data_IF_415829764606
#
_entry.id   IF_415829764606
#
_cell.length_a   1.000
_cell.length_b   1.000
_cell.length_c   1.000
_cell.angle_alpha   90.00
_cell.angle_beta   90.00
_cell.angle_gamma   90.00
#
_symmetry.space_group_name_H-M   'P 1'
#
loop_
_entity.id
_entity.type
_entity.pdbx_description
1 polymer ?
#
# COMPACT_ATOMS: atom_id res chain seq x y z
N UNK A 1 1.21 52.11 57.86
CA UNK A 1 1.99 51.22 58.41
C UNK A 1 0.82 50.79 59.82
N UNK A 2 0.23 49.52 59.66
CA UNK A 2 -0.80 48.76 60.45
C UNK A 2 -0.46 47.42 60.73
N UNK A 3 -0.02 47.25 61.63
CA UNK A 3 -0.60 45.65 62.46
C UNK A 3 -1.80 46.06 63.91
N UNK A 4 -2.12 45.17 63.90
CA UNK A 4 -1.86 43.69 64.30
C UNK A 4 -2.64 42.40 64.37
N UNK A 5 -2.15 41.30 64.99
CA UNK A 5 -2.53 39.93 65.59
C UNK A 5 -4.14 39.24 65.65
N UNK A 6 -3.89 38.22 65.93
CA UNK A 6 -4.76 37.06 66.39
C UNK A 6 -5.29 36.27 65.42
N UNK A 7 -5.47 34.44 66.08
CA UNK A 7 -5.18 33.30 66.57
C UNK A 7 -5.69 32.04 66.43
N UNK A 8 -5.36 31.33 66.70
CA UNK A 8 -5.53 29.58 66.99
C UNK A 8 -6.69 29.34 66.90
N UNK A 9 -7.51 28.05 66.62
CA UNK A 9 -7.95 27.35 67.22
C UNK A 9 -7.49 25.91 65.92
N UNK A 10 -7.55 24.29 66.64
CA UNK A 10 -7.63 23.64 66.29
C UNK A 10 -8.85 22.59 66.73
N UNK A 11 -8.98 21.84 66.22
CA UNK A 11 -9.46 20.28 66.69
C UNK A 11 -9.36 19.44 66.15
N UNK A 12 -8.70 18.32 66.30
CA UNK A 12 -8.56 16.60 66.12
C UNK A 12 -9.87 15.91 66.53
N UNK A 13 -10.54 15.30 65.86
CA UNK A 13 -10.53 14.00 66.11
C UNK A 13 -11.87 13.05 65.47
N UNK A 14 -11.20 11.96 64.33
CA UNK A 14 -10.73 10.67 65.28
C UNK A 14 -11.92 9.88 63.64
N UNK A 15 -11.16 8.59 63.56
CA UNK A 15 -11.36 7.32 62.80
C UNK A 15 -12.61 6.49 63.20
N UNK A 16 -13.24 5.91 63.06
CA UNK A 16 -13.16 4.99 63.21
C UNK A 16 -13.37 3.87 61.63
N UNK A 17 -12.83 2.58 61.52
CA UNK A 17 -12.32 1.08 60.73
C UNK A 17 -13.50 0.45 60.44
N UNK A 18 -13.36 -0.24 59.21
CA UNK A 18 -13.60 -1.61 59.23
C UNK A 18 -14.97 -2.19 58.83
N UNK A 19 -15.54 -2.46 57.47
CA UNK A 19 -16.37 -3.29 56.39
C UNK A 19 -17.06 -4.05 57.07
N UNK A 20 -17.80 -5.23 55.42
CA UNK A 20 -17.42 -5.25 54.37
C UNK A 20 -18.92 -5.92 53.71
N UNK A 21 -18.51 -5.93 52.42
CA UNK A 21 -19.42 -7.16 51.54
C UNK A 21 -20.95 -6.68 51.21
N UNK A 22 -21.26 -6.42 49.64
CA UNK A 22 -22.35 -6.84 49.00
C UNK A 22 -21.85 -7.01 47.93
N UNK A 23 -22.21 -8.31 47.02
CA UNK A 23 -22.59 -8.66 45.44
C UNK A 23 -23.31 -7.69 44.76
N UNK A 24 -23.05 -7.04 43.73
CA UNK A 24 -24.29 -6.37 42.67
C UNK A 24 -23.73 -6.97 41.49
N UNK A 25 -23.99 -7.98 40.66
CA UNK A 25 -24.02 -8.90 39.23
C UNK A 25 -24.83 -7.79 38.52
N UNK A 26 -23.78 -7.32 37.26
CA UNK A 26 -24.57 -6.42 36.90
C UNK A 26 -24.51 -7.04 35.38
N UNK A 27 -26.13 -7.28 35.19
CA UNK A 27 -26.48 -8.31 33.90
C UNK A 27 -25.73 -7.65 32.40
N UNK A 28 -25.29 -8.24 31.41
CA UNK A 28 -25.40 -7.76 30.19
C UNK A 28 -26.70 -7.60 29.35
N UNK A 29 -27.13 -7.05 28.95
CA UNK A 29 -28.46 -7.47 27.97
C UNK A 29 -27.52 -7.44 26.43
N UNK A 30 -28.45 -8.96 26.27
CA UNK A 30 -27.98 -9.61 24.76
C UNK A 30 -28.14 -8.53 23.59
N UNK A 31 -27.81 -8.12 22.91
CA UNK A 31 -28.45 -7.99 21.90
C UNK A 31 -29.00 -9.03 20.65
N UNK A 32 -30.22 -9.16 20.48
CA UNK A 32 -30.68 -10.27 19.98
C UNK A 32 -30.69 -9.76 18.34
N UNK A 33 -29.97 -11.02 17.53
CA UNK A 33 -30.52 -10.67 16.14
C UNK A 33 -31.42 -11.01 15.56
N UNK A 34 -31.95 -10.31 14.87
CA UNK A 34 -33.12 -10.15 14.55
C UNK A 34 -32.94 -10.18 13.13
N UNK A 35 -33.47 -11.10 11.89
CA UNK A 35 -33.29 -11.43 10.53
C UNK A 35 -34.32 -10.56 10.33
N UNK A 36 -34.04 -9.96 9.54
CA UNK A 36 -35.27 -8.91 8.17
C UNK A 36 -35.26 -9.60 7.10
N UNK A 37 -36.31 -10.18 6.65
CA UNK A 37 -37.16 -10.40 5.47
C UNK A 37 -36.40 -9.95 4.77
N UNK A 38 -35.95 -10.32 3.18
CA UNK A 38 -36.82 -10.41 1.81
C UNK A 38 -37.98 -9.78 1.29
N UNK A 39 -38.14 -8.89 1.01
CA UNK A 39 -39.16 -8.66 -0.20
C UNK A 39 -39.01 -8.13 -1.65
N UNK A 40 -39.57 -8.57 -2.38
CA UNK A 40 -39.41 -8.31 -4.05
C UNK A 40 -40.15 -7.11 -3.90
N UNK A 41 -40.01 -7.11 -5.73
CA UNK A 41 -40.41 -5.49 -6.25
C UNK A 41 -42.39 -5.15 -6.06
N UNK A 42 -42.54 -4.04 -6.19
CA UNK A 42 -43.97 -3.80 -6.61
C UNK A 42 -43.84 -2.51 -6.96
N UNK A 43 -44.78 -2.60 -8.42
CA UNK A 43 -44.87 -1.66 -9.30
C UNK A 43 -45.30 -0.45 -9.65
N UNK A 44 -44.97 0.43 -10.59
CA UNK A 44 -45.67 1.92 -11.21
C UNK A 44 -47.20 2.27 -10.66
N UNK A 45 -47.53 3.39 -10.62
CA UNK A 45 -48.37 3.37 -11.49
C UNK A 45 -47.90 4.90 -12.32
N UNK A 46 -47.88 5.27 -13.56
CA UNK A 46 -48.54 5.98 -15.08
C UNK A 46 -49.32 7.08 -14.45
N UNK A 47 -48.93 7.99 -14.84
CA UNK A 47 -49.27 9.19 -15.46
C UNK A 47 -49.03 10.00 -16.50
N UNK A 48 -50.26 9.34 -17.70
CA UNK A 48 -49.90 10.26 -19.22
C UNK A 48 -50.15 11.30 -19.38
N UNK A 49 -49.54 11.74 -20.71
CA UNK A 49 -50.73 12.99 -21.46
C UNK A 49 -49.34 13.11 -22.46
N UNK A 50 -49.27 12.79 -23.58
CA UNK A 50 -49.98 13.71 -24.83
C UNK A 50 -48.81 14.74 -25.40
N UNK A 51 -48.76 14.67 -26.64
CA UNK A 51 -48.57 14.58 -28.14
C UNK A 51 -48.40 15.12 -29.19
N UNK A 52 -47.33 14.31 -30.33
CA UNK A 52 -47.24 15.24 -31.12
C UNK A 52 -46.96 14.32 -32.00
N UNK A 53 -47.39 14.47 -33.54
CA UNK A 53 -47.54 13.89 -34.59
C UNK A 53 -46.64 14.44 -35.55
N UNK A 54 -45.77 13.33 -36.30
CA UNK A 54 -45.62 14.04 -37.69
C UNK A 54 -45.51 12.53 -38.87
N UNK A 55 -46.42 12.01 -39.31
CA UNK A 55 -46.13 11.33 -40.31
C UNK A 55 -45.28 11.89 -41.37
N UNK A 56 -44.53 11.09 -42.29
CA UNK A 56 -44.44 9.33 -42.90
C UNK A 56 -43.65 9.25 -43.59
N UNK A 57 -43.15 8.07 -43.50
CA UNK A 57 -42.57 7.55 -45.28
C UNK A 57 -41.79 6.25 -45.31
N UNK A 58 -42.93 5.46 -45.97
CA UNK A 58 -42.41 4.09 -45.81
C UNK A 58 -41.93 3.92 -47.39
N UNK A 59 -40.67 3.62 -47.74
CA UNK A 59 -40.42 2.93 -48.88
C UNK A 59 -39.54 2.12 -48.39
N UNK A 60 -39.95 0.96 -48.95
CA UNK A 60 -39.12 -0.70 -49.19
C UNK A 60 -38.19 -0.97 -49.63
N UNK A 61 -37.32 -1.36 -48.56
CA UNK A 61 -36.25 -2.64 -49.16
C UNK A 61 -35.75 -3.54 -49.03
N UNK A 62 -35.70 -4.65 -49.91
CA UNK A 62 -35.59 -5.78 -49.11
C UNK A 62 -34.54 -6.98 -48.96
N UNK A 63 -34.81 -7.76 -48.33
CA UNK A 63 -33.84 -8.86 -47.97
C UNK A 63 -32.13 -8.89 -48.62
N UNK A 64 -31.47 -9.41 -47.38
CA UNK A 64 -30.73 -10.95 -47.86
C UNK A 64 -30.11 -11.03 -46.61
N UNK A 65 -30.28 -11.56 -45.92
CA UNK A 65 -29.61 -12.56 -44.99
C UNK A 65 -28.72 -13.45 -45.48
N UNK A 66 -27.40 -13.17 -45.23
CA UNK A 66 -26.26 -14.24 -45.50
C UNK A 66 -25.77 -14.42 -43.92
N UNK A 67 -26.21 -15.45 -43.62
CA UNK A 67 -25.71 -16.55 -42.22
C UNK A 67 -24.12 -16.73 -42.59
N UNK A 68 -23.20 -16.27 -42.35
CA UNK A 68 -21.68 -17.02 -42.57
C UNK A 68 -21.50 -18.41 -41.26
N UNK A 69 -21.91 -19.62 -41.85
CA UNK A 69 -21.56 -20.41 -40.80
C UNK A 69 -19.75 -21.16 -41.18
N UNK A 70 -19.08 -20.29 -40.28
CA UNK A 70 -17.67 -21.01 -40.93
C UNK A 70 -17.96 -22.74 -39.79
N UNK A 71 -17.57 -23.71 -40.92
CA UNK A 71 -17.73 -25.14 -40.36
C UNK A 71 -15.80 -25.09 -40.05
N UNK A 72 -14.95 -24.99 -39.19
CA UNK A 72 -13.78 -25.35 -38.69
C UNK A 72 -14.15 -26.81 -38.40
N UNK A 73 -13.17 -27.96 -39.39
CA UNK A 73 -12.93 -28.89 -38.98
C UNK A 73 -11.28 -28.66 -38.57
N UNK A 74 -10.62 -29.11 -37.36
CA UNK A 74 -9.20 -28.96 -37.35
C UNK A 74 -8.68 -29.93 -35.84
N UNK A 75 -8.95 -31.33 -35.99
CA UNK A 75 -7.76 -32.51 -35.62
C UNK A 75 -7.66 -32.32 -34.07
N UNK A 76 -7.89 -33.71 -33.31
CA UNK A 76 -7.23 -34.41 -32.61
C UNK A 76 -6.57 -33.65 -32.08
N UNK A 77 -6.04 -33.71 -30.48
CA UNK A 77 -5.08 -34.59 -29.77
C UNK A 77 -5.15 -34.22 -28.29
N UNK A 78 -6.73 -34.77 -27.29
CA UNK A 78 -6.77 -34.14 -26.15
C UNK A 78 -6.31 -35.34 -25.10
N UNK A 79 -5.18 -35.54 -24.48
CA UNK A 79 -4.57 -36.86 -23.89
C UNK A 79 -5.27 -36.89 -22.42
N UNK A 80 -5.61 -37.63 -21.99
CA UNK A 80 -6.07 -38.35 -21.00
C UNK A 80 -5.60 -37.31 -19.80
N UNK A 81 -6.66 -36.65 -18.88
CA UNK A 81 -6.51 -36.76 -17.48
C UNK A 81 -7.86 -37.54 -16.66
N UNK A 82 -7.89 -38.18 -16.15
CA UNK A 82 -8.26 -38.82 -14.84
C UNK A 82 -9.17 -37.86 -13.70
N UNK A 83 -10.30 -38.17 -13.43
CA UNK A 83 -11.60 -37.51 -12.60
C UNK A 83 -11.82 -38.61 -11.62
N UNK A 84 -10.81 -38.09 -10.36
CA UNK A 84 -11.61 -39.01 -8.91
C UNK A 84 -12.24 -37.47 -8.68
N UNK A 85 -13.77 -37.72 -7.71
CA UNK A 85 -13.74 -38.80 -7.36
C UNK A 85 -15.21 -38.97 -6.46
N UNK A 86 -15.97 -39.46 -6.21
CA UNK A 86 -16.75 -39.51 -5.30
C UNK A 86 -17.33 -40.70 -4.59
N UNK A 87 -17.68 -40.35 -3.10
CA UNK A 87 -17.14 -41.38 -1.81
C UNK A 87 -18.50 -40.57 -1.08
N UNK A 88 -19.38 -41.81 -0.70
CA UNK A 88 -20.61 -41.85 0.66
C UNK A 88 -19.64 -43.00 1.55
N UNK A 89 -19.58 -42.49 2.80
CA UNK A 89 -19.84 -42.97 4.16
C UNK A 89 -19.82 -44.71 4.56
N UNK A 90 -19.47 -44.36 5.79
CA UNK A 90 -19.21 -45.19 7.16
C UNK A 90 -18.40 -46.22 7.06
N UNK A 91 -17.66 -45.97 8.52
CA UNK A 91 -17.71 -46.58 9.58
C UNK A 91 -16.75 -48.08 9.78
N UNK A 92 -16.06 -48.05 10.96
CA UNK A 92 -15.26 -49.25 11.76
C UNK A 92 -13.85 -49.23 11.73
N UNK A 93 -13.22 -49.07 12.96
CA UNK A 93 -12.54 -49.47 13.51
C UNK A 93 -11.77 -50.90 13.56
N UNK A 94 -10.71 -51.56 13.61
CA UNK A 94 -9.53 -51.68 14.78
C UNK A 94 -7.83 -51.69 14.04
N UNK A 95 -7.45 -51.50 15.12
CA UNK A 95 -5.84 -51.94 15.50
C UNK A 95 -5.03 -52.62 15.04
N UNK A 96 -3.42 -53.57 14.95
CA UNK A 96 -2.72 -52.99 14.57
C UNK A 96 -2.12 -54.33 14.00
N UNK A 97 -1.01 -54.10 13.58
CA UNK A 97 0.27 -55.03 13.08
C UNK A 97 1.52 -54.99 12.61
N UNK A 98 2.52 -55.88 13.68
CA UNK A 98 3.35 -55.55 13.63
C UNK A 98 4.31 -55.69 11.86
N UNK A 99 5.62 -55.15 11.56
CA UNK A 99 6.56 -55.67 11.24
C UNK A 99 7.92 -55.57 11.76
N UNK A 100 8.43 -56.61 12.64
CA UNK A 100 9.86 -56.51 12.68
C UNK A 100 10.85 -56.60 10.74
N UNK A 101 11.69 -56.02 10.69
CA UNK A 101 12.74 -56.82 10.52
C UNK A 101 13.92 -56.19 10.28
N UNK A 102 15.25 -56.21 10.81
CA UNK A 102 16.50 -55.73 10.88
C UNK A 102 17.24 -56.34 9.26
N UNK A 103 18.73 -56.06 8.98
CA UNK A 103 19.68 -56.16 7.99
C UNK A 103 19.52 -56.15 7.01
N UNK A 104 20.90 -54.96 6.92
CA UNK A 104 22.58 -54.96 7.03
C UNK A 104 23.04 -53.92 5.86
N UNK A 105 24.48 -53.56 6.56
CA UNK A 105 25.60 -53.61 5.48
C UNK A 105 25.74 -51.93 4.47
N UNK A 106 26.45 -51.26 5.02
CA UNK A 106 27.84 -49.87 4.78
C UNK A 106 28.64 -51.11 3.46
N UNK A 107 29.69 -50.61 2.64
CA UNK A 107 30.21 -49.44 3.02
C UNK A 107 30.20 -48.77 1.57
N UNK A 108 30.44 -47.14 0.70
CA UNK A 108 31.78 -47.08 0.53
C UNK A 108 31.67 -45.42 0.07
N UNK A 109 32.64 -45.00 0.27
CA UNK A 109 32.40 -43.33 -0.44
C UNK A 109 32.73 -43.40 -2.06
N UNK A 110 32.59 -42.42 -2.61
CA UNK A 110 33.43 -41.98 -3.99
C UNK A 110 33.30 -40.12 -4.14
N UNK A 111 34.30 -39.79 -3.84
CA UNK A 111 34.03 -37.82 -4.26
C UNK A 111 34.67 -37.69 -5.45
N UNK A 112 33.75 -36.86 -5.97
CA UNK A 112 33.56 -36.28 -7.39
C UNK A 112 34.07 -34.90 -7.28
N UNK A 113 35.48 -34.51 -8.13
CA UNK A 113 35.82 -33.12 -7.89
C UNK A 113 35.04 -32.56 -9.05
N UNK A 114 35.08 -31.40 -9.07
CA UNK A 114 33.95 -29.83 -9.64
C UNK A 114 35.16 -29.84 -10.70
N UNK A 115 34.93 -29.84 -11.76
CA UNK A 115 35.36 -29.25 -13.09
C UNK A 115 35.42 -27.74 -13.34
N UNK A 116 36.10 -26.25 -13.42
CA UNK A 116 36.05 -25.52 -14.25
C UNK A 116 35.88 -25.84 -15.52
N UNK A 117 35.21 -25.19 -16.50
CA UNK A 117 35.39 -24.69 -18.01
C UNK A 117 35.08 -23.22 -17.86
N UNK A 118 36.21 -22.58 -18.03
CA UNK A 118 36.18 -21.08 -18.71
C UNK A 118 35.68 -21.31 -20.36
N UNK A 119 35.16 -20.26 -20.79
CA UNK A 119 35.49 -19.94 -22.68
C UNK A 119 35.14 -18.83 -22.75
N UNK A 120 36.51 -18.25 -23.35
CA UNK A 120 36.92 -17.16 -24.48
C UNK A 120 37.13 -18.02 -25.27
N UNK A 121 37.10 -17.71 -26.57
CA UNK A 121 37.79 -17.06 -27.78
C UNK A 121 37.23 -16.79 -28.88
N UNK A 122 37.85 -15.63 -29.21
CA UNK A 122 37.64 -14.63 -30.53
C UNK A 122 38.15 -15.49 -31.84
N UNK A 123 37.78 -15.35 -32.56
CA UNK A 123 38.82 -15.11 -34.06
C UNK A 123 37.90 -15.58 -35.01
N UNK A 124 37.28 -14.46 -36.37
CA UNK A 124 37.82 -14.20 -37.44
C UNK A 124 37.63 -14.89 -38.64
N UNK A 125 36.58 -14.67 -39.22
CA UNK A 125 37.15 -14.52 -40.97
C UNK A 125 36.79 -15.32 -41.73
N UNK A 126 35.86 -15.16 -43.20
CA UNK A 126 36.39 -15.14 -44.34
C UNK A 126 35.33 -14.73 -45.55
N UNK A 127 35.10 -13.89 -46.16
CA UNK A 127 33.66 -13.37 -46.99
C UNK A 127 33.61 -13.85 -48.26
N UNK A 128 32.64 -13.57 -49.07
CA UNK A 128 32.58 -13.19 -50.71
C UNK A 128 31.12 -13.01 -50.76
N UNK A 129 30.57 -12.10 -51.08
CA UNK A 129 30.47 -11.14 -53.08
C UNK A 129 29.58 -11.51 -53.31
N UNK A 130 28.77 -10.22 -53.77
CA UNK A 130 27.42 -10.24 -54.15
C UNK A 130 26.75 -9.23 -54.33
N UNK A 131 27.11 -7.98 -55.05
CA UNK A 131 26.60 -6.93 -55.98
C UNK A 131 25.27 -6.79 -55.08
N UNK A 132 25.13 -5.19 -55.64
CA UNK A 132 24.58 -4.02 -56.57
C UNK A 132 24.64 -2.78 -56.17
N UNK A 133 25.08 -2.03 -57.13
CA UNK A 133 24.64 -0.49 -57.76
C UNK A 133 24.72 0.47 -56.78
N UNK A 134 25.71 1.63 -57.42
CA UNK A 134 25.95 3.28 -56.95
C UNK A 134 24.41 3.55 -57.51
N UNK A 135 24.70 5.11 -56.80
CA UNK A 135 24.45 6.31 -57.61
C UNK A 135 25.05 7.50 -56.19
N UNK A 136 25.81 8.44 -56.21
CA UNK A 136 25.92 9.78 -55.74
C UNK A 136 25.12 10.36 -55.18
N UNK A 137 25.01 11.18 -54.05
CA UNK A 137 25.42 12.65 -54.10
C UNK A 137 25.71 12.70 -52.44
N UNK A 138 26.91 14.04 -52.16
CA UNK A 138 26.99 14.18 -51.01
C UNK A 138 26.81 15.40 -49.96
N UNK A 139 26.66 14.94 -48.75
CA UNK A 139 26.08 16.50 -48.13
C UNK A 139 27.06 15.91 -46.34
N UNK A 140 28.26 16.81 -46.22
CA UNK A 140 29.33 17.07 -45.40
C UNK A 140 28.48 18.05 -44.28
N UNK A 141 28.25 17.56 -43.11
CA UNK A 141 27.74 18.48 -42.18
C UNK A 141 28.89 17.40 -41.04
N UNK A 142 29.78 18.48 -40.72
CA UNK A 142 30.90 18.25 -39.57
C UNK A 142 30.41 18.29 -38.44
N UNK A 143 30.85 17.32 -37.66
CA UNK A 143 30.82 16.73 -36.32
C UNK A 143 31.90 17.89 -35.69
N UNK A 144 31.45 19.28 -34.67
CA UNK A 144 32.40 19.86 -34.02
C UNK A 144 32.20 19.02 -32.74
N UNK A 145 33.27 18.62 -32.26
CA UNK A 145 33.45 17.72 -30.81
C UNK A 145 34.34 19.10 -30.38
N UNK A 146 33.72 20.01 -29.30
CA UNK A 146 34.59 21.13 -28.52
C UNK A 146 34.48 20.20 -26.92
N UNK A 147 35.87 19.76 -26.93
CA UNK A 147 36.45 19.58 -25.61
C UNK A 147 36.88 20.95 -25.00
N UNK A 148 35.94 21.01 -24.01
CA UNK A 148 36.09 22.16 -23.40
C UNK A 148 36.64 21.74 -21.59
N UNK A 149 37.86 21.59 -21.23
CA UNK A 149 38.44 20.95 -20.06
C UNK A 149 38.37 22.42 -19.08
N UNK A 150 37.62 21.70 -17.81
CA UNK A 150 36.88 22.23 -16.95
C UNK A 150 37.79 22.50 -15.95
N UNK A 151 38.71 23.36 -14.94
CA UNK A 151 39.47 23.52 -14.52
C UNK A 151 39.02 22.45 -12.94
N UNK A 152 39.40 21.74 -12.41
CA UNK A 152 39.79 21.20 -10.85
C UNK A 152 39.82 22.15 -10.05
N UNK A 153 38.52 22.47 -9.28
CA UNK A 153 38.69 23.43 -8.45
C UNK A 153 38.28 22.25 -7.14
N UNK A 154 39.54 21.96 -6.05
CA UNK A 154 39.48 21.06 -4.76
C UNK A 154 38.32 21.72 -4.26
N UNK A 155 37.35 21.02 -3.65
CA UNK A 155 35.88 20.75 -2.62
C UNK A 155 37.11 21.51 -1.38
N UNK A 156 37.34 22.94 -0.68
CA UNK A 156 37.52 23.01 -0.10
C UNK A 156 36.12 23.23 1.10
N UNK A 157 35.88 21.82 1.86
CA UNK A 157 35.52 21.28 3.01
C UNK A 157 35.04 22.67 3.32
N UNK A 158 34.18 23.66 3.18
CA UNK A 158 33.58 24.15 4.04
C UNK A 158 32.30 23.30 4.91
N UNK A 159 32.93 22.65 6.13
CA UNK A 159 32.15 22.66 7.50
C UNK A 159 31.48 23.25 7.54
N UNK A 160 30.02 23.70 7.71
CA UNK A 160 28.96 23.89 7.93
C UNK A 160 28.43 23.32 9.09
N UNK A 161 28.98 23.72 10.31
CA UNK A 161 28.14 22.76 11.84
C UNK A 161 27.15 23.14 11.08
N UNK A 162 26.46 21.99 10.57
CA UNK A 162 25.22 21.44 10.30
C UNK A 162 24.47 21.14 11.57
N UNK A 163 23.73 22.53 12.02
CA UNK A 163 22.99 22.84 13.16
C UNK A 163 22.16 21.70 12.90
N UNK A 164 21.79 20.55 13.86
CA UNK A 164 21.16 18.99 13.65
C UNK A 164 19.32 19.15 13.50
N UNK A 165 19.51 19.81 11.82
CA UNK A 165 17.92 19.74 11.80
C UNK A 165 17.89 18.23 10.89
N UNK A 166 17.25 17.42 11.67
CA UNK A 166 17.32 15.96 10.97
C UNK A 166 15.76 16.36 10.08
N UNK A 167 15.70 16.26 9.25
CA UNK A 167 14.35 16.69 8.28
C UNK A 167 13.21 15.99 8.89
N UNK A 168 12.16 16.96 9.21
CA UNK A 168 10.87 16.52 10.01
C UNK A 168 10.40 15.60 8.97
N UNK A 169 9.95 14.21 9.88
CA UNK A 169 9.65 13.25 9.22
C UNK A 169 8.15 13.56 7.75
N UNK A 170 8.52 13.28 7.45
CA UNK A 170 7.41 13.14 5.86
C UNK A 170 6.95 11.93 6.04
N UNK A 171 5.58 11.44 6.22
CA UNK A 171 5.14 10.18 6.02
C UNK A 171 4.89 9.88 4.61
N UNK A 172 4.70 11.04 3.56
CA UNK A 172 4.58 10.92 1.89
C UNK A 172 5.66 10.25 1.43
N UNK A 173 6.90 10.80 2.27
CA UNK A 173 8.20 10.14 1.62
C UNK A 173 8.12 8.67 1.86
N UNK A 174 7.83 8.39 2.80
CA UNK A 174 8.03 6.85 3.44
C UNK A 174 7.24 5.75 2.94
N UNK A 175 7.43 5.02 3.34
CA UNK A 175 6.47 3.35 2.41
C UNK A 175 4.97 3.31 2.88
N UNK A 176 4.26 3.76 1.62
CA UNK A 176 3.09 3.78 1.29
C UNK A 176 2.07 2.64 0.70
N UNK A 177 1.22 2.35 1.32
CA UNK A 177 -0.07 1.31 0.84
C UNK A 177 -0.60 1.78 -0.33
N UNK A 178 -0.06 0.67 -1.44
CA UNK A 178 -0.91 0.60 -2.48
C UNK A 178 -2.37 1.08 -2.49
N UNK A 179 -3.30 2.28 -3.17
CA UNK A 179 -4.49 2.20 -3.47
C UNK A 179 -5.52 1.18 -4.19
N UNK A 180 -5.24 0.42 -4.99
CA UNK A 180 -5.55 -0.79 -5.59
C UNK A 180 -6.05 -1.75 -4.65
N UNK A 181 -7.33 -2.35 -4.78
CA UNK A 181 -8.23 -2.77 -4.54
C UNK A 181 -7.59 -4.01 -3.74
N UNK A 182 -7.42 -4.59 -2.76
CA UNK A 182 -7.23 -5.95 -2.25
C UNK A 182 -5.38 -5.90 -2.52
N UNK A 183 -4.37 -4.70 -2.48
CA UNK A 183 -3.38 -4.78 -2.39
C UNK A 183 -2.51 -4.73 -0.87
N UNK A 184 -2.17 -5.44 -0.39
CA UNK A 184 -1.25 -5.55 0.39
C UNK A 184 0.26 -4.76 -0.20
N UNK A 185 0.60 -4.43 -1.08
CA UNK A 185 2.34 -4.19 -1.12
C UNK A 185 2.28 -2.62 -1.18
N UNK A 186 3.07 -2.47 0.03
CA UNK A 186 3.72 -1.06 0.36
C UNK A 186 4.40 -0.77 -0.78
N UNK A 187 4.87 0.83 -1.42
CA UNK A 187 5.68 0.95 -2.03
C UNK A 187 6.21 2.56 -1.83
N UNK A 188 7.45 3.00 -2.32
CA UNK A 188 8.33 4.17 -1.57
C UNK A 188 8.28 4.68 -2.53
N UNK A 189 7.42 6.00 -2.84
CA UNK A 189 7.66 6.84 -4.06
C UNK A 189 8.45 7.57 -4.36
N UNK A 190 10.41 8.02 -3.51
CA UNK A 190 11.22 8.02 -3.52
C UNK A 190 12.10 6.95 -4.23
N UNK A 191 11.36 5.58 -4.82
CA UNK A 191 12.13 4.61 -5.40
C UNK A 191 11.61 4.30 -7.13
N UNK A 192 10.80 5.29 -7.14
CA UNK A 192 10.11 5.21 -8.24
C UNK A 192 10.79 5.74 -9.32
N UNK A 193 11.72 6.65 -8.81
CA UNK A 193 12.68 7.64 -10.07
C UNK A 193 11.92 8.78 -10.52
N UNK A 194 12.75 9.75 -11.28
CA UNK A 194 11.79 11.12 -11.30
C UNK A 194 10.99 10.95 -12.81
N UNK A 195 11.11 9.62 -13.62
CA UNK A 195 10.19 9.97 -14.80
C UNK A 195 9.23 9.35 -14.63
N UNK A 196 9.07 8.37 -13.49
CA UNK A 196 7.80 7.29 -13.68
C UNK A 196 6.54 7.63 -13.58
N UNK A 197 6.02 8.74 -13.32
CA UNK A 197 5.28 9.40 -13.49
C UNK A 197 4.75 10.39 -14.47
N UNK A 198 5.80 10.64 -15.82
CA UNK A 198 5.98 11.13 -16.88
C UNK A 198 5.08 10.65 -17.73
N UNK A 199 4.50 11.47 -18.57
CA UNK A 199 3.89 10.45 -19.99
C UNK A 199 5.09 9.80 -20.72
N UNK A 200 3.95 8.74 -21.13
CA UNK A 200 4.62 7.90 -21.96
C UNK A 200 4.02 7.43 -23.14
N UNK A 201 5.09 6.96 -24.36
CA UNK A 201 4.51 6.59 -25.49
C UNK A 201 3.37 4.64 -25.30
N UNK A 202 2.49 5.14 -25.90
CA UNK A 202 2.08 6.00 -27.44
C UNK A 202 1.42 6.65 -27.54
N UNK A 203 0.84 6.61 -26.75
CA UNK A 203 -0.35 7.92 -26.01
C UNK A 203 -0.58 9.45 -25.02
N UNK A 204 0.91 9.09 -24.91
CA UNK A 204 1.62 9.84 -23.59
C UNK A 204 0.27 10.07 -22.79
N UNK A 205 0.17 9.02 -22.23
CA UNK A 205 -1.01 8.48 -21.07
C UNK A 205 0.54 8.31 -19.71
N UNK A 206 0.09 9.07 -18.76
CA UNK A 206 0.89 9.21 -17.38
C UNK A 206 0.30 7.97 -16.33
N UNK A 207 1.19 7.08 -15.71
CA UNK A 207 0.71 6.43 -14.40
C UNK A 207 -0.35 7.21 -13.41
N UNK A 208 -0.84 6.48 -12.93
CA UNK A 208 -1.94 7.10 -12.02
C UNK A 208 -0.86 7.11 -10.47
N UNK A 209 -1.02 8.33 -9.63
CA UNK A 209 -0.21 8.20 -8.00
C UNK A 209 -1.14 7.29 -6.99
N UNK A 210 -0.24 6.88 -6.28
CA UNK A 210 -1.48 5.66 -4.85
C UNK A 210 -1.33 4.47 -5.18
N UNK A 211 -1.10 4.28 -6.70
CA UNK A 211 -0.81 2.66 -6.91
C UNK A 211 0.55 2.33 -6.85
N UNK A 212 0.83 1.15 -6.11
CA UNK A 212 2.45 0.51 -6.53
C UNK A 212 2.65 0.05 -7.85
N UNK A 213 3.73 -0.33 -8.32
CA UNK A 213 4.77 -0.29 -8.94
C UNK A 213 3.63 -1.30 -10.68
N UNK A 214 3.31 -2.33 -9.61
CA UNK A 214 2.82 -3.77 -10.61
C UNK A 214 1.54 -3.06 -11.19
N UNK A 215 0.79 -2.61 -10.37
CA UNK A 215 -0.59 -2.12 -10.52
C UNK A 215 -0.63 -0.90 -11.50
N UNK A 216 0.25 0.38 -10.95
CA UNK A 216 0.35 1.29 -11.87
C UNK A 216 1.04 1.17 -13.40
N UNK A 217 1.82 -0.14 -13.98
CA UNK A 217 1.91 -0.52 -15.23
C UNK A 217 0.52 -1.09 -15.61
N UNK A 218 0.26 -2.00 -15.33
CA UNK A 218 -1.12 -3.01 -15.32
C UNK A 218 -2.30 -1.57 -15.79
N UNK A 219 -2.60 -0.99 -15.28
CA UNK A 219 -3.40 0.35 -15.06
C UNK A 219 -3.43 0.88 -16.40
N UNK A 220 -1.86 1.73 -16.54
CA UNK A 220 -1.39 2.62 -17.70
C UNK A 220 -1.75 1.21 -19.52
N UNK A 221 -1.21 0.03 -18.98
CA UNK A 221 -1.39 -0.79 -20.27
C UNK A 221 -3.08 -1.01 -20.89
N UNK A 222 -4.32 -1.15 -19.51
CA UNK A 222 -5.39 -1.44 -20.13
C UNK A 222 -5.50 0.58 -20.84
N UNK A 223 -5.13 1.18 -19.89
CA UNK A 223 -5.65 3.23 -20.75
C UNK A 223 -5.12 2.85 -21.95
N UNK A 224 -3.96 2.38 -22.53
CA UNK A 224 -3.35 2.26 -23.99
C UNK A 224 -4.04 1.33 -24.36
N UNK A 225 -4.62 0.05 -24.13
CA UNK A 225 -5.03 -1.39 -24.88
C UNK A 225 -6.35 -0.45 -25.00
N UNK A 226 -7.12 0.43 -24.27
CA UNK A 226 -8.31 1.39 -24.37
C UNK A 226 -8.26 2.49 -25.58
N UNK A 227 -7.27 3.09 -25.35
CA UNK A 227 -7.31 4.12 -26.45
C UNK A 227 -6.49 3.70 -27.76
N UNK A 228 -6.40 2.59 -28.26
CA UNK A 228 -6.13 1.62 -29.33
C UNK A 228 -7.65 1.15 -29.53
N UNK A 229 -7.68 0.29 -28.70
CA UNK A 229 -9.27 -0.28 -29.63
C UNK A 229 -10.11 1.15 -29.32
N UNK A 230 -10.11 2.17 -29.08
CA UNK A 230 -11.32 3.23 -29.23
C UNK A 230 -10.60 4.10 -30.91
N UNK A 231 -9.36 4.36 -31.22
CA UNK A 231 -8.86 4.45 -32.65
C UNK A 231 -9.73 3.51 -33.53
N UNK A 232 -8.83 2.14 -33.30
CA UNK A 232 -9.81 0.86 -34.22
C UNK A 232 -11.05 1.65 -34.27
N UNK A 233 -12.19 1.36 -33.53
CA UNK A 233 -13.36 1.48 -33.43
C UNK A 233 -13.92 2.71 -34.20
N UNK A 234 -13.37 4.25 -34.13
CA UNK A 234 -13.44 5.55 -34.78
C UNK A 234 -12.89 5.10 -36.53
N UNK A 235 -11.64 4.32 -36.55
CA UNK A 235 -11.43 4.05 -37.99
C UNK A 235 -12.54 2.98 -38.75
N UNK A 236 -12.99 1.97 -38.08
CA UNK A 236 -13.80 1.03 -38.30
C UNK A 236 -15.52 1.78 -39.29
N UNK A 237 -15.34 2.54 -38.42
CA UNK A 237 -16.73 3.64 -38.31
C UNK A 237 -16.84 4.73 -38.94
N UNK A 238 -15.57 5.02 -39.63
CA UNK A 238 -15.50 6.42 -40.39
C UNK A 238 -16.37 6.17 -41.55
N UNK A 239 -17.12 5.30 -42.15
CA UNK A 239 -18.04 5.72 -43.37
C UNK A 239 -17.65 6.49 -44.49
N UNK A 240 -17.83 7.87 -44.61
CA UNK A 240 -17.35 9.22 -45.54
C UNK A 240 -16.20 9.75 -45.18
N UNK A 241 -15.65 9.65 -44.26
CA UNK A 241 -14.57 10.17 -43.04
C UNK A 241 -13.07 10.04 -43.83
N UNK A 242 -12.39 11.64 -43.76
CA UNK A 242 -10.97 10.84 -44.20
C UNK A 242 -10.51 10.58 -43.13
N UNK A 243 -9.07 9.80 -43.58
CA UNK A 243 -8.47 9.41 -42.51
C UNK A 243 -7.70 10.49 -41.42
N UNK A 244 -7.53 12.07 -41.98
CA UNK A 244 -7.03 12.79 -41.41
C UNK A 244 -8.27 13.53 -40.52
N UNK A 245 -9.81 13.49 -40.59
CA UNK A 245 -10.82 14.13 -40.04
C UNK A 245 -10.68 12.85 -38.67
N UNK A 246 -10.61 11.49 -38.85
CA UNK A 246 -10.46 10.47 -37.72
C UNK A 246 -9.37 10.46 -36.82
N UNK A 247 -8.30 11.07 -37.25
CA UNK A 247 -7.23 11.75 -36.80
C UNK A 247 -7.50 12.70 -35.58
N UNK A 248 -8.33 13.95 -35.79
CA UNK A 248 -8.34 14.79 -35.42
C UNK A 248 -9.82 14.72 -34.30
N UNK A 249 -10.33 13.78 -34.67
CA UNK A 249 -11.44 13.06 -33.53
C UNK A 249 -10.53 12.70 -32.49
N UNK A 250 -9.71 11.36 -32.46
CA UNK A 250 -9.21 10.67 -31.89
C UNK A 250 -8.16 11.45 -30.98
N UNK A 251 -7.75 12.61 -31.43
CA UNK A 251 -6.67 13.74 -30.56
C UNK A 251 -7.88 14.39 -30.05
N UNK A 252 -9.16 14.92 -30.47
CA UNK A 252 -10.03 15.06 -29.65
C UNK A 252 -10.25 14.39 -27.92
N UNK A 253 -10.41 12.73 -28.49
CA UNK A 253 -10.42 11.95 -27.59
C UNK A 253 -9.74 11.42 -26.30
N UNK A 254 -8.38 11.84 -26.99
CA UNK A 254 -7.15 11.59 -26.00
C UNK A 254 -6.80 12.87 -25.09
N UNK A 255 -7.32 14.33 -25.65
CA UNK A 255 -7.14 15.22 -24.62
C UNK A 255 -8.27 15.19 -23.83
N UNK A 256 -9.65 14.67 -23.90
CA UNK A 256 -10.75 14.56 -23.10
C UNK A 256 -10.19 13.50 -21.96
N UNK A 257 -9.57 12.60 -22.56
CA UNK A 257 -8.97 11.06 -21.38
C UNK A 257 -7.73 11.39 -20.60
N UNK A 258 -7.17 11.86 -21.23
CA UNK A 258 -6.11 12.40 -20.86
C UNK A 258 -6.64 13.47 -19.79
N UNK A 259 -7.43 14.69 -19.45
CA UNK A 259 -7.86 15.26 -18.59
C UNK A 259 -8.91 14.55 -17.19
N UNK A 260 -9.29 13.75 -17.98
CA UNK A 260 -9.80 12.57 -17.13
C UNK A 260 -9.29 11.96 -16.33
N UNK A 261 -8.30 11.36 -16.83
CA UNK A 261 -7.27 11.18 -15.95
C UNK A 261 -6.33 11.72 -14.60
N UNK A 262 -5.93 12.92 -15.54
CA UNK A 262 -5.33 14.24 -14.46
C UNK A 262 -6.44 14.39 -13.25
N UNK A 263 -7.94 14.36 -13.37
CA UNK A 263 -8.90 14.63 -12.30
C UNK A 263 -8.44 13.53 -11.57
N UNK A 264 -8.34 12.14 -12.15
CA UNK A 264 -8.59 10.99 -11.45
C UNK A 264 -7.10 11.28 -10.68
N UNK A 265 -5.98 10.95 -11.28
CA UNK A 265 -4.33 11.52 -10.60
C UNK A 265 -4.69 12.12 -9.23
N UNK A 266 -5.51 13.44 -9.48
CA UNK A 266 -5.60 14.68 -8.33
C UNK A 266 -6.41 13.90 -7.22
N UNK A 267 -7.50 13.00 -7.70
CA UNK A 267 -7.82 12.23 -6.62
C UNK A 267 -7.62 11.38 -5.80
N UNK A 268 -6.66 10.45 -6.05
CA UNK A 268 -5.92 9.62 -5.68
C UNK A 268 -4.88 9.74 -4.89
N UNK A 269 -4.19 11.21 -5.15
CA UNK A 269 -3.14 12.02 -4.40
C UNK A 269 -3.62 12.44 -3.34
N UNK A 270 -5.21 12.93 -3.33
CA UNK A 270 -6.10 13.75 -2.09
C UNK A 270 -6.11 12.13 -0.91
N UNK A 271 -6.73 10.74 -1.76
CA UNK A 271 -6.68 9.73 -0.83
C UNK A 271 -5.30 9.37 -0.75
N UNK A 272 -4.35 9.39 -0.78
CA UNK A 272 -3.27 9.01 0.04
C UNK A 272 -3.16 10.00 0.66
N UNK A 273 -3.06 11.11 0.85
CA UNK A 273 -2.90 12.01 1.53
C UNK A 273 -3.85 11.45 2.90
N UNK A 274 -5.42 11.51 1.71
CA UNK A 274 -5.84 11.38 4.01
C UNK A 274 -5.83 10.03 4.51
N UNK A 275 -5.42 9.15 3.81
CA UNK A 275 -4.62 8.00 4.47
C UNK A 275 -3.66 8.15 5.01
N UNK A 276 -2.54 8.46 4.86
CA UNK A 276 -1.15 8.63 5.39
C UNK A 276 -1.26 9.76 6.42
N UNK A 277 -2.10 11.13 6.24
CA UNK A 277 -1.80 12.16 7.42
C UNK A 277 -3.31 12.54 7.91
N UNK A 278 -3.81 11.61 7.85
CA UNK A 278 -5.56 11.72 8.22
C UNK A 278 -6.21 13.29 8.04
N UNK A 279 -6.18 13.60 7.35
CA UNK A 279 -6.73 15.13 6.97
C UNK A 279 -8.16 14.97 7.49
N UNK A 280 -9.00 16.25 8.02
CA UNK A 280 -10.16 16.58 8.21
C UNK A 280 -11.35 16.68 7.72
N UNK A 281 -11.95 16.00 7.99
CA UNK A 281 -13.40 16.12 7.62
C UNK A 281 -14.27 15.12 6.82
N UNK A 282 -12.89 13.84 6.30
CA UNK A 282 -13.72 12.94 6.02
C UNK A 282 -13.39 11.48 6.63
N UNK A 283 -14.92 11.22 7.61
CA UNK A 283 -14.45 10.53 8.45
C UNK A 283 -14.07 8.80 7.18
N UNK A 284 -13.24 8.52 7.22
CA UNK A 284 -12.79 7.59 6.00
C UNK A 284 -11.04 7.15 6.28
N UNK A 285 -10.96 6.05 6.59
CA UNK A 285 -9.54 5.10 6.55
C UNK A 285 -8.27 5.68 6.80
N UNK A 286 -8.20 6.90 7.83
CA UNK A 286 -6.74 6.66 8.25
C UNK A 286 -6.19 6.20 9.48
N UNK A 287 -4.67 5.60 8.18
CA UNK A 287 -4.22 4.74 8.82
C UNK A 287 -3.05 5.34 9.59
N UNK A 288 -2.94 5.21 11.02
CA UNK A 288 -2.36 5.41 12.02
C UNK A 288 -0.55 5.27 12.13
N UNK A 289 -1.17 3.92 11.66
CA UNK A 289 0.34 3.73 11.58
C UNK A 289 1.78 4.22 10.71
N UNK A 290 1.55 4.82 9.81
CA UNK A 290 2.28 5.88 9.09
C UNK A 290 2.69 6.83 9.92
N UNK A 291 1.79 7.52 11.00
CA UNK A 291 2.34 8.81 12.16
C UNK A 291 3.36 8.14 12.96
N UNK A 292 4.65 9.04 13.32
CA UNK A 292 5.72 8.89 14.49
C UNK A 292 4.96 8.55 15.69
N UNK A 293 5.43 7.38 16.44
CA UNK A 293 4.52 7.17 17.65
C UNK A 293 5.76 6.78 19.02
N UNK A 294 5.73 6.76 19.82
CA UNK A 294 6.42 6.70 21.15
C UNK A 294 6.60 4.90 21.48
N UNK A 295 7.42 4.42 21.38
CA UNK A 295 7.89 2.98 21.61
C UNK A 295 7.35 2.65 23.42
N UNK A 296 6.34 1.51 23.06
CA UNK A 296 6.01 0.90 24.10
C UNK A 296 6.57 0.89 25.43
N UNK A 297 7.71 0.38 25.58
CA UNK A 297 8.79 0.32 26.31
C UNK A 297 9.16 1.19 27.11
N UNK A 298 8.58 1.03 28.39
CA UNK A 298 8.35 1.95 29.42
C UNK A 298 9.46 3.38 29.52
N UNK A 299 10.83 2.44 29.48
CA UNK A 299 12.25 2.98 29.91
C UNK A 299 12.59 3.64 28.71
N UNK A 300 11.60 3.55 27.53
CA UNK A 300 12.30 4.49 25.96
C UNK A 300 11.25 5.87 25.87
N UNK A 301 11.97 6.69 25.06
CA UNK A 301 11.32 7.82 24.86
C UNK A 301 11.41 8.38 23.28
N UNK A 302 12.20 6.77 22.40
CA UNK A 302 12.35 7.23 21.06
C UNK A 302 10.83 7.48 20.33
N UNK A 303 10.76 7.89 19.46
CA UNK A 303 9.31 7.85 18.28
C UNK A 303 10.54 7.45 16.86
N UNK A 304 9.38 6.72 16.32
CA UNK A 304 9.39 6.16 15.30
C UNK A 304 8.68 6.09 14.18
N UNK A 305 8.48 5.50 13.36
CA UNK A 305 7.11 5.06 12.24
C UNK A 305 7.83 3.50 11.28
N UNK A 306 7.26 2.66 11.83
CA UNK A 306 7.70 1.35 11.25
C UNK A 306 7.51 1.64 9.38
N UNK A 307 6.73 2.31 9.25
CA UNK A 307 6.55 2.61 7.63
C UNK A 307 8.17 3.10 7.16
N UNK A 308 8.97 4.32 7.57
CA UNK A 308 9.97 4.81 7.43
C UNK A 308 10.98 3.90 6.57
N UNK A 309 11.29 4.83 5.51
CA UNK A 309 12.24 4.05 5.01
C UNK A 309 13.42 3.27 5.15
N UNK A 310 14.03 4.09 6.49
CA UNK A 310 15.48 3.28 7.21
C UNK A 310 14.47 1.87 8.03
N UNK A 311 13.65 1.74 8.96
CA UNK A 311 13.16 0.93 9.54
C UNK A 311 11.99 -0.01 8.74
N UNK A 312 11.50 0.33 7.44
CA UNK A 312 10.50 -0.82 7.01
C UNK A 312 11.37 -2.58 6.86
N UNK A 313 12.13 -1.98 6.26
CA UNK A 313 12.62 -3.69 5.71
C UNK A 313 13.27 -4.26 7.24
N UNK A 314 13.26 -3.68 8.23
CA UNK A 314 13.58 -4.28 9.33
C UNK A 314 12.56 -5.19 10.02
N UNK A 315 11.47 -4.55 10.21
CA UNK A 315 9.92 -4.93 10.67
C UNK A 315 9.49 -5.65 9.60
N UNK A 316 9.33 -5.38 8.20
CA UNK A 316 9.03 -6.43 7.53
C UNK A 316 9.56 -7.71 6.67
N UNK A 317 11.09 -7.56 7.20
CA UNK A 317 11.86 -8.50 6.84
C UNK A 317 11.58 -9.82 7.78
N UNK A 318 12.02 -11.33 6.86
CA UNK A 318 11.53 -12.30 7.20
C UNK A 318 13.14 -12.90 8.86
N UNK A 319 12.09 -13.25 9.43
CA UNK A 319 13.56 -13.34 10.82
C UNK A 319 13.80 -15.18 10.64
N UNK A 320 14.49 -15.72 11.64
CA UNK A 320 14.43 -17.08 12.08
C UNK A 320 13.56 -17.34 12.62
N UNK A 321 13.36 -18.61 12.71
CA UNK A 321 11.87 -19.49 12.96
C UNK A 321 10.43 -18.74 12.99
N UNK A 322 10.63 -17.75 11.60
CA UNK A 322 9.34 -16.98 11.31
C UNK A 322 8.87 -16.31 12.30
N UNK A 323 9.32 -15.97 13.63
CA UNK A 323 8.89 -14.76 14.50
C UNK A 323 9.17 -13.11 14.29
N UNK A 324 7.55 -12.98 14.42
CA UNK A 324 7.13 -11.81 13.97
C UNK A 324 8.22 -10.84 15.16
N UNK A 325 8.56 -9.38 14.63
CA UNK A 325 9.23 -8.12 15.07
C UNK A 325 8.27 -7.75 15.74
N UNK A 326 7.96 -6.90 17.17
CA UNK A 326 6.62 -6.60 17.77
C UNK A 326 7.17 -4.79 17.20
N UNK A 327 6.31 -4.63 16.21
CA UNK A 327 6.26 -3.19 15.73
C UNK A 327 5.74 -1.54 16.29
N UNK A 328 5.49 -2.17 17.83
CA UNK A 328 5.06 -1.12 18.55
C UNK A 328 6.72 -0.79 19.93
N UNK A 329 7.49 -1.37 19.54
CA UNK A 329 8.86 -1.21 19.97
C UNK A 329 9.45 -0.34 18.74
N UNK A 330 10.37 0.77 19.46
CA UNK A 330 11.55 1.10 18.34
C UNK A 330 12.68 0.15 17.88
N UNK A 331 13.08 0.36 17.09
CA UNK A 331 14.11 -0.76 16.28
C UNK A 331 15.20 -1.26 17.72
N UNK A 332 15.88 -0.37 18.24
CA UNK A 332 16.76 -0.94 19.33
C UNK A 332 16.22 -2.04 19.89
N UNK A 333 14.82 -1.60 21.00
CA UNK A 333 13.97 -2.22 21.43
C UNK A 333 13.90 -3.27 20.73
N UNK A 334 12.90 -3.27 19.89
CA UNK A 334 12.21 -4.48 19.02
C UNK A 334 13.90 -5.59 18.87
N UNK A 335 14.83 -5.05 18.53
CA UNK A 335 15.88 -5.70 18.42
C UNK A 335 16.78 -6.36 19.84
N UNK A 336 16.29 -5.86 20.58
CA UNK A 336 16.47 -6.68 22.02
C UNK A 336 15.88 -7.45 22.60
N UNK A 337 14.01 -7.41 22.47
CA UNK A 337 12.97 -8.05 22.25
C UNK A 337 13.49 -9.51 21.67
N UNK A 338 13.59 -9.53 20.10
CA UNK A 338 13.87 -10.41 19.59
C UNK A 338 14.44 -11.29 19.99
N UNK A 339 15.71 -10.68 20.13
CA UNK A 339 16.87 -11.81 20.36
C UNK A 339 16.73 -11.97 21.61
N UNK A 340 16.29 -11.36 22.84
CA UNK A 340 15.90 -12.29 23.69
C UNK A 340 15.20 -13.59 23.44
N UNK A 341 14.25 -13.54 23.05
CA UNK A 341 13.27 -14.52 22.32
C UNK A 341 14.00 -15.55 21.54
N UNK A 342 14.60 -15.19 20.63
CA UNK A 342 15.44 -15.80 20.14
C UNK A 342 16.75 -16.88 21.05
N UNK A 343 17.01 -16.42 21.64
CA UNK A 343 17.96 -16.95 23.03
C UNK A 343 17.15 -17.77 23.61
N UNK A 344 15.90 -17.93 24.15
CA UNK A 344 14.91 -18.45 24.90
C UNK A 344 14.50 -19.52 23.67
N UNK A 345 14.45 -19.36 22.56
CA UNK A 345 14.17 -20.56 21.88
C UNK A 345 15.29 -21.66 21.65
N UNK A 346 16.69 -21.05 21.32
CA UNK A 346 18.10 -21.81 21.26
C UNK A 346 17.93 -22.71 22.66
N UNK A 347 17.52 -22.49 23.83
CA UNK A 347 17.53 -22.68 25.16
C UNK A 347 16.84 -24.03 25.08
N UNK A 348 15.60 -23.87 24.74
CA UNK A 348 14.23 -24.85 24.39
C UNK A 348 14.89 -26.01 23.82
N UNK A 349 15.23 -25.44 22.50
CA UNK A 349 15.51 -26.78 21.24
C UNK A 349 16.34 -27.32 22.26
N UNK A 350 17.30 -27.36 22.55
CA UNK A 350 18.55 -27.89 23.60
C UNK A 350 17.53 -29.02 24.64
N UNK A 351 16.90 -28.32 25.18
CA UNK A 351 15.88 -28.61 26.59
C UNK A 351 15.23 -29.67 25.50
N UNK A 352 14.53 -30.25 24.84
CA UNK A 352 13.79 -30.89 24.01
C UNK A 352 14.24 -32.26 23.26
N UNK A 353 15.66 -32.01 23.44
CA UNK A 353 16.64 -33.10 22.75
C UNK A 353 15.88 -33.25 21.67
N UNK A 354 15.68 -34.86 21.11
CA UNK A 354 15.18 -35.44 20.23
C UNK A 354 14.00 -35.34 19.86
N UNK A 355 12.92 -34.85 20.48
CA UNK A 355 11.45 -34.86 20.64
C UNK A 355 10.98 -33.29 19.86
N UNK A 356 11.64 -33.61 18.65
CA UNK A 356 11.05 -32.57 17.36
C UNK A 356 9.51 -32.05 17.37
N UNK A 357 8.85 -33.04 17.72
CA UNK A 357 7.24 -32.27 17.67
C UNK A 357 6.76 -31.31 19.17
N UNK A 358 7.72 -31.89 19.97
CA UNK A 358 7.40 -30.82 21.37
C UNK A 358 7.71 -29.59 20.87
N UNK A 359 8.70 -29.57 20.44
CA UNK A 359 9.96 -28.17 20.10
C UNK A 359 8.26 -27.51 19.18
N UNK A 360 8.23 -28.48 18.30
CA UNK A 360 7.41 -27.63 16.87
C UNK A 360 5.98 -27.15 17.78
N UNK A 361 5.27 -27.79 18.77
CA UNK A 361 4.20 -27.33 19.37
C UNK A 361 4.53 -26.31 19.74
N UNK A 362 5.72 -26.51 20.74
CA UNK A 362 6.10 -25.42 21.56
C UNK A 362 6.22 -23.44 20.73
N UNK A 363 7.18 -24.20 19.96
CA UNK A 363 7.42 -22.72 18.60
C UNK A 363 5.69 -22.30 18.39
N UNK A 364 4.73 -23.31 17.85
CA UNK A 364 3.69 -22.81 17.17
C UNK A 364 2.99 -21.78 18.31
N UNK A 365 3.01 -22.09 19.68
CA UNK A 365 2.32 -21.81 20.52
C UNK A 365 3.07 -20.18 20.71
N UNK A 366 4.31 -20.27 20.80
CA UNK A 366 5.17 -19.15 21.14
C UNK A 366 4.58 -17.90 20.05
N UNK A 367 4.82 -18.46 18.64
CA UNK A 367 4.41 -17.33 17.33
C UNK A 367 3.02 -16.71 17.73
N UNK A 368 2.29 -17.53 18.77
CA UNK A 368 0.90 -17.31 18.21
C UNK A 368 0.90 -16.30 19.81
N UNK A 369 1.50 -16.71 21.02
CA UNK A 369 1.60 -15.85 21.89
C UNK A 369 2.20 -14.40 21.89
N UNK A 370 3.12 -14.12 20.74
CA UNK A 370 3.97 -13.29 19.84
C UNK A 370 2.89 -12.58 19.42
N UNK A 371 2.13 -13.04 18.21
CA UNK A 371 1.03 -12.61 17.75
C UNK A 371 0.13 -11.64 18.27
N UNK A 372 -0.70 -12.43 19.84
CA UNK A 372 -1.63 -11.56 20.85
C UNK A 372 -0.80 -11.06 21.21
N UNK A 373 0.41 -10.76 21.75
CA UNK A 373 0.83 -9.96 22.50
C UNK A 373 0.92 -8.42 21.23
N UNK A 374 1.35 -8.85 19.99
CA UNK A 374 1.51 -7.54 19.09
C UNK A 374 0.10 -7.26 18.98
N UNK A 375 -0.54 -7.60 18.41
CA UNK A 375 -2.18 -7.01 17.87
C UNK A 375 -2.75 -6.29 19.51
N UNK A 376 -2.32 -6.81 21.09
CA UNK A 376 -2.68 -5.98 21.92
C UNK A 376 -2.21 -4.55 22.28
N UNK A 377 -0.24 -4.87 21.72
CA UNK A 377 0.39 -3.16 21.98
C UNK A 377 -0.38 -2.24 20.75
N UNK A 378 -0.74 -2.84 19.82
CA UNK A 378 -1.25 -2.41 18.32
C UNK A 378 -2.37 -1.68 18.09
N UNK A 379 -3.18 -2.09 19.25
CA UNK A 379 -4.63 -1.78 20.04
C UNK A 379 -4.19 -0.84 20.40
N UNK A 380 -3.16 -0.62 21.62
CA UNK A 380 -2.96 -0.01 22.93
C UNK A 380 -2.31 1.67 21.83
N UNK A 381 -1.34 1.01 21.28
CA UNK A 381 -0.43 2.40 20.46
C UNK A 381 -1.83 3.05 19.56
N UNK A 382 -2.77 2.53 19.03
CA UNK A 382 -3.65 2.99 18.40
C UNK A 382 -4.54 4.16 18.84
N UNK A 383 -5.33 3.54 20.33
CA UNK A 383 -5.64 4.49 20.97
C UNK A 383 -4.82 5.48 21.45
N UNK A 384 -3.93 5.57 21.64
CA UNK A 384 -2.72 7.07 22.14
C UNK A 384 -2.79 8.08 21.14
N UNK A 385 -2.57 7.05 20.01
CA UNK A 385 -1.97 8.01 18.78
C UNK A 385 -3.60 8.56 18.45
N UNK A 386 -4.65 7.96 18.20
CA UNK A 386 -6.00 8.79 17.92
C UNK A 386 -6.24 9.54 18.97
N UNK A 387 -6.44 9.07 20.88
CA UNK A 387 -6.38 10.27 21.91
C UNK A 387 -5.25 11.44 21.57
N UNK A 388 -4.44 11.39 20.90
CA UNK A 388 -3.28 12.69 20.69
C UNK A 388 -3.92 13.24 19.69
N UNK A 389 -3.96 13.08 18.44
CA UNK A 389 -4.55 13.33 17.42
C UNK A 389 -5.48 14.62 17.30
N UNK A 390 -6.53 14.08 18.31
CA UNK A 390 -8.26 14.39 18.92
C UNK A 390 -8.15 15.60 19.82
N UNK A 391 -6.62 15.62 20.47
CA UNK A 391 -6.76 16.84 21.55
C UNK A 391 -5.62 18.22 20.55
N UNK A 392 -4.78 17.33 19.68
CA UNK A 392 -4.43 18.67 18.96
C UNK A 392 -5.29 19.33 17.84
N UNK A 393 -6.16 18.79 17.57
CA UNK A 393 -7.18 19.76 16.38
C UNK A 393 -8.41 20.57 17.27
N UNK A 394 -8.89 19.92 18.90
CA UNK A 394 -9.39 20.55 20.01
C UNK A 394 -8.64 22.28 20.03
N UNK A 395 -7.00 21.93 20.24
CA UNK A 395 -6.54 23.04 20.59
C UNK A 395 -6.03 24.12 19.50
N UNK A 396 -5.82 23.48 18.00
CA UNK A 396 -6.12 24.04 17.03
C UNK A 396 -7.22 25.08 16.08
N UNK A 397 -8.59 24.21 16.34
CA UNK A 397 -9.98 24.89 16.25
C UNK A 397 -9.58 25.87 17.40
N UNK A 398 -9.58 26.06 18.51
CA UNK A 398 -9.54 26.80 19.56
C UNK A 398 -8.91 28.24 19.43
N UNK A 399 -7.74 28.00 18.62
CA UNK A 399 -6.58 28.87 18.30
C UNK A 399 -7.21 29.55 17.22
N UNK A 400 -7.69 29.37 16.64
CA UNK A 400 -8.53 30.03 14.97
C UNK A 400 -9.75 30.65 15.54
N UNK A 401 -10.51 29.84 16.28
CA UNK A 401 -11.41 31.11 17.16
C UNK A 401 -11.34 31.77 17.61
N UNK A 402 -10.30 32.08 18.63
CA UNK A 402 -9.95 32.84 19.13
C UNK A 402 -8.99 34.48 18.11
N UNK A 403 -8.84 33.86 17.29
CA UNK A 403 -7.96 34.79 15.96
C UNK A 403 -9.08 36.00 15.52
N UNK A 404 -10.43 35.61 15.62
CA UNK A 404 -11.62 36.28 14.59
C UNK A 404 -12.32 36.85 15.74
N UNK A 405 -12.08 37.49 16.42
CA UNK A 405 -12.41 39.12 17.68
C UNK A 405 -11.94 40.22 16.70
N UNK A 406 -12.90 40.78 15.67
CA UNK A 406 -12.66 41.87 15.10
C UNK A 406 -13.02 42.99 16.40
N UNK A 407 -12.19 44.10 15.75
CA UNK A 407 -13.10 45.62 15.70
C UNK A 407 -13.08 46.67 16.45
N UNK A 408 -12.32 47.23 15.59
CA UNK A 408 -12.63 48.82 15.64
C UNK A 408 -12.61 49.97 16.85
N UNK A 409 -12.02 49.27 17.90
CA UNK A 409 -12.00 49.74 19.17
C UNK A 409 -10.30 50.27 19.78
N UNK A 410 -9.43 49.41 19.16
CA UNK A 410 -8.13 49.69 19.71
C UNK A 410 -7.32 50.48 19.65
N UNK A 411 -7.69 51.43 18.89
CA UNK A 411 -7.43 52.88 18.29
C UNK A 411 -7.76 53.75 19.20
N UNK A 412 -8.37 53.41 20.14
CA UNK A 412 -9.11 54.39 21.02
C UNK A 412 -8.76 54.12 22.45
N UNK A 413 -8.10 53.30 22.54
CA UNK A 413 -7.21 53.42 23.83
C UNK A 413 -5.85 53.61 24.13
N UNK A 414 -5.17 54.09 22.31
CA UNK A 414 -3.82 54.19 22.44
C UNK A 414 -3.92 55.58 22.72
N UNK A 415 -5.47 56.70 22.42
CA UNK A 415 -4.83 58.05 22.57
C UNK A 415 -5.07 58.48 23.80
N UNK A 416 -5.65 57.74 24.86
CA UNK A 416 -5.99 58.08 26.19
C UNK A 416 -5.15 58.08 26.79
N UNK A 417 -3.61 57.12 26.32
CA UNK A 417 -2.82 56.84 27.29
C UNK A 417 -1.28 57.93 26.78
N UNK A 418 -1.70 59.12 26.61
CA UNK A 418 -0.38 60.25 26.07
C UNK A 418 -0.74 61.14 26.45
N UNK A 419 -1.53 61.39 27.99
CA UNK A 419 -2.33 62.48 28.55
C UNK A 419 -2.20 61.89 30.18
N UNK A 420 -0.65 61.45 30.78
CA UNK A 420 -0.24 61.16 31.83
C UNK A 420 1.02 61.30 31.89
#
# INVERSE_FOLDING_TARGET
>A
MSQPTNATRANTMQSPSSAPLSDKSIQTPGISFSQTLVSKPTAEPSVAMESGQSKGSERFSKRISKRFSMNFSGTDLGKKLTKRSSFPVESVTPRPSMTSNRHSSAPTSNSIASKRISSNSSTLIASSNGSQIASTAPSSISASSTLQSSPIASPTSSQRSASSTNPAYDPLQNYIACLHPHCPTHYLPTHLGPTFFSPQSPYNLRRLPGLCPSHAYKDLQASNAYCKQEWESMRQNAGRKTMGQVASEFETFLSRFQRERMREAKAMEGNVEARVMGFEGREGEWEWQYTLRRCTRHSCTRQYSPFSSQTYKFYKGKRRHNLVVNNTLCPPCARADIEAVERVVMENRLAFGEQEWHWESWLVRLRQDREAERQFWEKAQERVVREKEVRYREIEEKRDDNVEIEGKGVDTLRELCVVM
#
